data_IF_931634502950
#
_entry.id   IF_931634502950
#
_cell.length_a   1.000
_cell.length_b   1.000
_cell.length_c   1.000
_cell.angle_alpha   90.00
_cell.angle_beta   90.00
_cell.angle_gamma   90.00
#
_symmetry.space_group_name_H-M   'P 1'
#
loop_
_entity.id
_entity.type
_entity.pdbx_description
1 polymer ?
#
# COMPACT_ATOMS: atom_id res chain seq x y z
N UNK A 1 -15.27 4.21 5.86
CA UNK A 1 -13.89 3.48 5.38
C UNK A 1 -14.15 1.70 6.13
N UNK A 2 -14.21 0.86 5.29
CA UNK A 2 -14.58 -0.51 6.73
C UNK A 2 -13.59 -1.16 5.55
N UNK A 3 -12.82 -0.59 4.76
CA UNK A 3 -11.69 -1.77 4.06
C UNK A 3 -10.15 -1.80 5.08
N UNK A 4 -9.70 -1.29 5.08
CA UNK A 4 -7.99 -0.93 6.00
C UNK A 4 -8.94 -1.51 7.14
N UNK A 5 -9.70 -1.66 8.30
CA UNK A 5 -10.54 -1.86 9.43
C UNK A 5 -10.12 -3.66 9.38
N UNK A 6 -11.07 -3.78 8.06
CA UNK A 6 -11.47 -5.27 7.83
C UNK A 6 -10.25 -6.16 8.08
N UNK A 7 -9.01 -6.01 6.89
CA UNK A 7 -8.54 -6.87 6.64
C UNK A 7 -7.22 -7.62 7.44
N UNK A 8 -7.30 -7.53 8.96
CA UNK A 8 -6.49 -8.21 9.72
C UNK A 8 -4.65 -7.80 9.68
N UNK A 9 -4.58 -6.34 8.91
CA UNK A 9 -3.56 -6.61 8.53
C UNK A 9 -2.44 -6.05 9.38
N UNK A 10 -1.37 -6.77 9.69
CA UNK A 10 -0.26 -6.30 10.97
C UNK A 10 1.37 -5.90 10.50
N UNK A 11 1.58 -6.58 9.33
CA UNK A 11 2.87 -5.85 8.89
C UNK A 11 2.43 -4.61 7.79
N UNK A 12 3.54 -3.54 8.26
CA UNK A 12 3.99 -1.96 7.51
C UNK A 12 3.65 -2.45 6.00
N UNK A 13 4.29 -3.18 5.11
CA UNK A 13 4.17 -3.02 3.70
C UNK A 13 2.86 -3.65 3.33
N UNK A 14 1.95 -4.48 4.37
CA UNK A 14 0.65 -5.00 3.54
C UNK A 14 -0.61 -3.91 4.20
N UNK A 15 -0.55 -3.03 5.27
CA UNK A 15 -0.71 -1.64 5.63
C UNK A 15 -0.79 -1.00 4.37
N UNK A 16 0.37 -0.41 4.00
CA UNK A 16 0.69 0.15 2.74
C UNK A 16 0.28 -0.51 1.52
N UNK A 17 -0.15 -1.33 1.33
CA UNK A 17 -0.07 -2.31 0.17
C UNK A 17 -1.83 -1.93 0.25
N UNK A 18 -2.32 -2.29 0.95
CA UNK A 18 -3.81 -1.78 1.24
C UNK A 18 -4.38 -0.33 0.65
N UNK A 19 -3.57 0.50 1.53
CA UNK A 19 -3.74 1.86 1.63
C UNK A 19 -3.37 2.11 0.06
N UNK A 20 -2.26 1.93 -0.79
CA UNK A 20 -2.55 1.77 -2.49
C UNK A 20 -3.91 1.59 -3.41
N UNK A 21 -4.29 0.44 -2.49
CA UNK A 21 -5.34 -0.46 -3.22
C UNK A 21 -6.64 0.52 -2.72
N UNK A 22 -6.75 0.51 -1.84
CA UNK A 22 -7.55 2.03 -1.55
C UNK A 22 -7.96 2.74 -2.27
N UNK A 23 -6.86 3.25 -2.05
CA UNK A 23 -6.67 4.89 -3.33
C UNK A 23 -7.27 4.74 -5.01
N UNK A 24 -7.21 3.34 -5.46
CA UNK A 24 -7.20 3.43 -6.38
C UNK A 24 -8.19 2.82 -6.72
N UNK A 25 -8.41 2.04 -5.67
CA UNK A 25 -9.93 1.11 -6.63
C UNK A 25 -11.29 1.77 -5.90
N UNK A 26 -11.22 2.42 -4.69
CA UNK A 26 -12.40 3.01 -3.82
C UNK A 26 -12.00 4.82 -4.03
N UNK A 27 -11.24 5.46 -3.86
CA UNK A 27 -11.18 6.49 -3.92
C UNK A 27 -11.13 6.87 -5.81
N UNK A 28 -10.59 6.29 -6.67
CA UNK A 28 -10.41 6.26 -8.20
C UNK A 28 -9.43 7.66 -7.93
N UNK A 29 -8.69 7.92 -6.75
CA UNK A 29 -7.21 8.68 -7.43
C UNK A 29 -6.53 7.69 -7.89
N UNK A 30 -5.96 8.67 -8.75
CA UNK A 30 -4.76 8.15 -9.42
C UNK A 30 -3.27 8.58 -9.03
N UNK A 31 -3.25 10.01 -8.05
CA UNK A 31 -2.43 10.43 -7.63
C UNK A 31 -1.96 10.59 -6.36
N UNK A 32 -1.62 10.03 -5.72
CA UNK A 32 -1.18 9.67 -4.10
C UNK A 32 -0.39 9.97 -3.45
N UNK A 33 0.46 11.08 -2.91
CA UNK A 33 1.90 11.11 -2.27
C UNK A 33 2.26 9.87 -1.21
N UNK A 34 3.44 9.82 -0.91
CA UNK A 34 3.40 9.22 0.61
C UNK A 34 3.07 9.65 1.55
N UNK A 35 2.99 11.01 1.45
CA UNK A 35 2.54 11.91 2.85
C UNK A 35 0.36 11.69 3.04
N UNK A 36 0.48 11.40 1.69
CA UNK A 36 -1.33 11.75 1.64
C UNK A 36 -1.55 9.78 2.45
N UNK A 37 -1.03 8.86 1.55
CA UNK A 37 -0.99 7.37 1.84
C UNK A 37 -0.94 7.27 4.22
N UNK A 38 0.21 8.29 4.28
CA UNK A 38 0.46 8.30 5.62
C UNK A 38 -0.95 8.93 6.13
N UNK A 39 -1.13 9.82 5.93
CA UNK A 39 -2.66 10.68 6.32
C UNK A 39 -3.66 9.79 6.51
N UNK A 40 -4.02 9.07 5.21
CA UNK A 40 -4.70 7.75 4.94
C UNK A 40 -4.62 6.95 6.35
N UNK A 41 -3.64 6.45 6.64
CA UNK A 41 -3.55 4.86 7.46
C UNK A 41 -3.73 5.86 8.69
N UNK A 42 -3.47 6.95 9.15
CA UNK A 42 -3.25 7.99 10.52
C UNK A 42 -4.87 8.07 10.80
N UNK A 43 -5.73 8.41 9.53
CA UNK A 43 -7.37 8.41 10.07
C UNK A 43 -8.15 7.29 10.30
N UNK A 44 -7.19 5.75 10.17
CA UNK A 44 -8.23 4.55 10.35
C UNK A 44 -7.74 4.52 12.02
N UNK A 45 -7.48 5.19 12.57
CA UNK A 45 -7.29 4.90 14.17
C UNK A 45 -6.54 3.44 14.77
N UNK A 46 -6.33 2.89 14.20
CA UNK A 46 -5.52 1.45 14.09
C UNK A 46 -4.25 1.66 14.91
N UNK A 47 -3.14 2.41 14.26
CA UNK A 47 -2.10 3.22 14.97
C UNK A 47 -2.14 4.27 15.57
N UNK A 48 -0.88 4.47 16.37
CA UNK A 48 -0.94 5.91 16.88
C UNK A 48 -0.56 6.69 15.64
N UNK A 49 -0.52 8.27 15.90
CA UNK A 49 0.22 9.42 15.09
C UNK A 49 1.67 9.16 15.16
N UNK A 50 1.93 9.02 16.47
CA UNK A 50 3.47 8.90 16.77
C UNK A 50 4.06 7.77 15.97
N UNK A 51 3.64 6.54 15.98
CA UNK A 51 4.50 5.44 15.49
C UNK A 51 3.96 5.54 13.74
N UNK A 52 3.10 5.85 13.19
CA UNK A 52 3.30 6.24 11.86
C UNK A 52 4.19 7.21 11.40
N UNK A 53 4.19 8.81 12.07
CA UNK A 53 5.19 9.30 12.10
C UNK A 53 6.94 8.89 11.21
N UNK A 54 7.23 7.39 12.33
CA UNK A 54 8.43 6.95 12.35
C UNK A 54 8.36 5.98 10.51
N UNK A 55 7.07 6.09 10.15
CA UNK A 55 7.42 4.92 8.52
C UNK A 55 7.73 5.70 8.04
N UNK A 56 8.68 5.06 6.76
CA UNK A 56 9.29 5.58 5.44
C UNK A 56 8.46 4.86 4.25
N UNK A 57 7.45 5.52 4.10
CA UNK A 57 6.40 4.79 3.26
C UNK A 57 7.21 4.75 2.17
N UNK A 58 7.75 5.77 1.49
CA UNK A 58 8.78 5.39 0.48
C UNK A 58 9.51 4.41 0.27
N UNK A 59 10.45 4.39 1.05
CA UNK A 59 11.11 2.34 1.08
C UNK A 59 10.75 1.85 1.19
N UNK A 60 9.21 1.37 1.64
CA UNK A 60 8.16 0.28 1.57
C UNK A 60 7.69 0.27 0.20
N UNK A 61 7.15 1.68 -0.16
CA UNK A 61 6.79 1.56 -2.19
C UNK A 61 8.15 1.04 -2.84
N UNK A 62 9.46 1.83 -2.50
CA UNK A 62 10.63 1.27 -3.70
C UNK A 62 10.80 -0.38 -2.98
N UNK A 63 10.76 -0.80 -1.99
CA UNK A 63 10.96 -2.31 -1.93
C UNK A 63 9.75 -3.14 -2.62
N UNK A 64 8.20 -2.60 -2.32
CA UNK A 64 7.66 -3.62 -3.29
C UNK A 64 7.44 -3.59 -4.72
N UNK A 65 8.27 -2.34 -5.61
CA UNK A 65 8.49 -2.42 -6.38
C UNK A 65 9.74 -3.00 -7.05
N UNK A 66 10.44 -2.71 -6.12
CA UNK A 66 11.96 -3.87 -6.87
C UNK A 66 11.64 -4.92 -6.49
N UNK A 67 10.65 -5.70 -5.68
CA UNK A 67 10.82 -7.39 -5.24
C UNK A 67 11.55 -7.44 -3.74
N UNK A 68 10.93 -8.75 -3.82
CA UNK A 68 11.81 -9.46 -2.33
C UNK A 68 13.25 -10.07 -2.62
N UNK A 69 13.92 -10.07 -1.43
CA UNK A 69 15.59 -10.56 -1.50
C UNK A 69 15.49 -11.86 -2.40
N UNK A 70 14.15 -12.12 -2.14
CA UNK A 70 14.29 -13.92 -2.31
C UNK A 70 13.80 -14.27 -3.47
N UNK A 71 13.65 -13.25 -4.80
CA UNK A 71 12.82 -13.88 -6.20
C UNK A 71 11.42 -13.33 -6.01
N UNK A 72 10.78 -13.11 -4.92
CA UNK A 72 9.07 -12.57 -4.67
C UNK A 72 9.45 -11.88 -5.61
N UNK A 73 8.06 -11.42 -6.64
CA UNK A 73 7.25 -10.91 -7.65
C UNK A 73 7.21 -9.45 -7.03
N UNK A 74 7.13 -7.99 -8.03
CA UNK A 74 7.00 -7.03 -7.32
C UNK A 74 5.94 -6.60 -6.92
N UNK A 75 4.96 -6.34 -5.98
CA UNK A 75 3.80 -6.19 -5.47
C UNK A 75 3.08 -4.79 -6.20
N UNK A 76 4.03 -3.56 -6.27
CA UNK A 76 3.49 -2.87 -6.81
C UNK A 76 4.34 -2.87 -8.44
N UNK A 77 3.59 -1.59 -9.31
CA UNK A 77 4.12 -0.99 -10.39
C UNK A 77 3.94 0.29 -10.91
N UNK A 78 4.56 0.67 -11.92
CA UNK A 78 4.19 2.29 -12.59
C UNK A 78 3.46 1.86 -13.51
N UNK A 79 2.23 2.36 -13.22
CA UNK A 79 1.19 2.56 -14.82
C UNK A 79 2.57 3.10 -15.98
N UNK A 80 1.64 2.03 -17.13
CA UNK A 80 2.70 2.45 -18.70
C UNK A 80 2.61 3.69 -18.87
N UNK A 81 1.55 4.96 -18.82
CA UNK A 81 1.53 6.19 -19.26
C UNK A 81 1.41 6.90 -18.31
N UNK A 82 1.97 7.06 -16.89
CA UNK A 82 2.26 7.61 -16.04
C UNK A 82 3.67 8.20 -15.75
N UNK A 83 4.37 8.82 -14.75
CA UNK A 83 5.64 9.21 -14.53
C UNK A 83 6.17 8.14 -13.28
N UNK A 84 7.11 7.61 -13.39
CA UNK A 84 7.94 7.00 -12.44
C UNK A 84 7.91 7.69 -11.14
N UNK A 85 7.08 7.85 -10.52
CA UNK A 85 6.83 8.31 -8.89
C UNK A 85 6.09 7.81 -8.57
N UNK A 86 6.28 7.92 -6.64
CA UNK A 86 5.55 6.69 -5.79
C UNK A 86 4.20 7.30 -5.87
N UNK A 87 3.83 8.49 -6.23
CA UNK A 87 2.90 8.96 -5.89
C UNK A 87 1.67 8.24 -7.35
N UNK A 88 2.03 7.55 -8.00
CA UNK A 88 1.49 6.72 -9.41
C UNK A 88 1.49 5.21 -9.39
N UNK A 89 2.17 4.89 -8.37
CA UNK A 89 2.08 3.75 -8.32
C UNK A 89 0.55 2.34 -7.70
N UNK A 90 0.44 1.63 -8.44
CA UNK A 90 -0.67 0.51 -8.43
C UNK A 90 0.22 -0.75 -8.13
N UNK A 91 -0.75 -1.70 -7.59
CA UNK A 91 -0.76 -2.92 -7.60
C UNK A 91 -0.73 -3.92 -8.07
N UNK A 92 0.40 -5.25 -8.30
CA UNK A 92 0.73 -5.50 -9.67
C UNK A 92 -0.28 -6.99 -9.73
N UNK A 93 -0.73 -7.71 -10.22
CA UNK A 93 -1.61 -8.94 -10.04
C UNK A 93 -0.69 -10.13 -8.76
N UNK A 94 0.55 -9.87 -8.62
CA UNK A 94 1.06 -10.51 -7.80
C UNK A 94 0.77 -9.32 -6.28
N UNK A 95 0.68 -8.38 -6.07
CA UNK A 95 0.48 -7.14 -4.94
C UNK A 95 -0.89 -7.84 -4.60
N UNK A 96 -1.90 -8.17 -5.69
CA UNK A 96 -3.85 -8.29 -5.36
C UNK A 96 -3.99 -9.56 -4.57
N UNK A 97 -3.28 -10.48 -5.01
CA UNK A 97 -3.36 -11.75 -4.99
C UNK A 97 -2.61 -12.23 -3.67
N UNK A 98 -1.35 -11.33 -3.37
CA UNK A 98 -1.31 -11.22 -1.78
C UNK A 98 -2.10 -10.47 -0.62
N UNK A 99 -2.57 -9.62 -1.20
CA UNK A 99 -4.37 -8.68 -0.50
C UNK A 99 -5.31 -9.89 -0.09
N UNK A 100 -5.37 -10.31 -1.03
CA UNK A 100 -6.55 -11.04 -1.43
C UNK A 100 -6.44 -12.91 -0.13
N UNK A 101 -4.86 -13.26 -0.37
CA UNK A 101 -4.53 -14.30 0.62
C UNK A 101 -4.63 -13.67 1.89
N UNK A 102 -4.66 -12.47 2.50
CA UNK A 102 -4.70 -12.08 3.49
C UNK A 102 -5.87 -11.44 4.27
N UNK A 103 -7.24 -11.58 3.37
CA UNK A 103 -8.25 -11.33 3.31
C UNK A 103 -8.98 -12.54 3.96
N UNK A 104 -8.53 -13.65 2.80
CA UNK A 104 -8.79 -14.87 2.90
C UNK A 104 -8.42 -15.97 4.64
N UNK A 105 -7.34 -15.43 4.92
CA UNK A 105 -7.08 -16.16 6.02
C UNK A 105 -7.55 -15.35 7.64
N UNK A 106 -8.92 -15.10 7.32
CA UNK A 106 -9.85 -14.78 8.59
C UNK A 106 -10.09 -15.34 9.19
#
# INVERSE_FOLDING_TARGET
SRILTSCGIENKSDVILAAVQYMRSVEKESFTTPRELKRLISETGKWTKKSIRGWNISLYIGRMLQGGAKGSEPLLEYPRRKPKKYAYVVLTEAGRDHLDKLSLMR
#
